data_IF_916470518205
#
_entry.id   IF_916470518205
#
_cell.length_a   1.000
_cell.length_b   1.000
_cell.length_c   1.000
_cell.angle_alpha   90.00
_cell.angle_beta   90.00
_cell.angle_gamma   90.00
#
_symmetry.space_group_name_H-M   'P 1'
#
loop_
_entity.id
_entity.type
_entity.pdbx_description
1 polymer ?
#
# COMPACT_ATOMS: atom_id res chain seq x y z
N UNK A 1 12.16 9.55 -4.14
CA UNK A 1 11.18 9.13 -4.90
C UNK A 1 11.08 9.86 -5.81
N UNK A 2 11.40 9.85 -6.97
CA UNK A 2 10.80 10.27 -8.10
C UNK A 2 9.49 9.88 -8.69
N UNK A 3 9.04 8.58 -8.30
CA UNK A 3 7.93 8.05 -8.71
C UNK A 3 6.52 8.30 -8.07
N UNK A 4 6.72 9.12 -6.62
CA UNK A 4 5.50 9.05 -5.59
C UNK A 4 4.65 9.72 -6.35
N UNK A 5 4.42 10.57 -6.69
CA UNK A 5 3.10 10.96 -7.43
C UNK A 5 2.46 9.67 -8.47
N UNK A 6 2.77 9.22 -9.03
CA UNK A 6 2.54 8.11 -9.44
C UNK A 6 1.89 6.84 -9.05
N UNK A 7 2.95 6.87 -8.10
CA UNK A 7 2.77 6.01 -6.85
C UNK A 7 0.98 5.72 -6.22
N UNK A 8 1.67 7.50 -5.81
CA UNK A 8 0.03 7.37 -5.03
C UNK A 8 -1.29 6.95 -6.19
N UNK A 9 -1.00 8.02 -7.31
CA UNK A 9 -2.20 8.07 -8.33
C UNK A 9 -2.89 6.36 -8.22
N UNK A 10 -1.83 5.40 -8.70
CA UNK A 10 -1.90 3.90 -8.78
C UNK A 10 -2.70 3.40 -7.99
N UNK A 11 -2.44 3.76 -6.65
CA UNK A 11 -3.01 3.12 -5.58
C UNK A 11 -4.40 4.27 -5.00
N UNK A 12 -4.20 5.24 -5.86
CA UNK A 12 -5.56 6.27 -5.59
C UNK A 12 -6.45 5.05 -6.38
N UNK A 13 -5.99 4.99 -7.72
CA UNK A 13 -7.12 4.45 -8.81
C UNK A 13 -7.70 2.75 -8.39
N UNK A 14 -6.70 1.95 -7.80
CA UNK A 14 -7.33 1.15 -6.44
C UNK A 14 -8.47 1.31 -5.86
N UNK A 15 -8.04 2.05 -4.76
CA UNK A 15 -8.76 2.54 -3.92
C UNK A 15 -10.13 2.96 -4.57
N UNK A 16 -10.29 3.89 -5.23
CA UNK A 16 -11.75 4.27 -5.49
C UNK A 16 -12.70 3.10 -6.57
N UNK A 17 -11.33 2.16 -7.07
CA UNK A 17 -12.48 1.12 -7.66
C UNK A 17 -13.51 0.09 -6.44
N UNK A 18 -12.35 0.28 -5.18
CA UNK A 18 -13.15 -0.69 -3.99
C UNK A 18 -14.44 0.41 -3.52
N UNK A 19 -14.21 1.76 -4.01
CA UNK A 19 -15.55 2.94 -2.65
C UNK A 19 -16.67 2.39 -3.41
N UNK A 20 -17.40 2.31 -2.06
CA UNK A 20 -18.90 1.60 -2.11
C UNK A 20 -19.29 0.08 -1.89
N UNK A 21 -17.81 -0.20 -1.28
CA UNK A 21 -17.97 -1.68 -0.81
C UNK A 21 -18.92 -2.78 -1.91
N UNK A 22 -17.70 -2.69 -2.66
CA UNK A 22 -18.31 -3.93 -4.10
C UNK A 22 -17.57 -4.84 -3.81
N UNK A 23 -18.13 -5.82 -3.42
CA UNK A 23 -17.92 -7.40 -2.71
C UNK A 23 -17.39 -8.06 -4.16
N UNK A 24 -17.82 -8.25 -4.89
CA UNK A 24 -17.60 -8.53 -6.14
C UNK A 24 -15.72 -8.60 -6.54
N UNK A 25 -16.08 -7.21 -6.74
CA UNK A 25 -14.89 -6.23 -7.13
C UNK A 25 -13.55 -6.64 -6.18
N UNK A 26 -13.80 -6.57 -5.06
CA UNK A 26 -12.60 -6.62 -3.80
C UNK A 26 -12.41 -8.13 -3.55
N UNK A 27 -12.83 -8.82 -4.22
CA UNK A 27 -13.26 -10.89 -4.16
C UNK A 27 -12.39 -10.80 -5.71
N UNK A 28 -12.75 -10.13 -6.63
CA UNK A 28 -11.72 -10.44 -8.13
C UNK A 28 -10.64 -9.83 -7.87
N UNK A 29 -10.49 -8.54 -6.76
CA UNK A 29 -9.01 -8.19 -7.15
C UNK A 29 -7.86 -9.29 -6.34
N UNK A 30 -8.24 -10.35 -5.26
CA UNK A 30 -7.52 -10.90 -4.60
C UNK A 30 -7.43 -12.59 -5.72
N UNK A 31 -8.61 -12.88 -6.55
CA UNK A 31 -8.52 -14.03 -7.12
C UNK A 31 -9.68 -13.71 -8.87
N UNK A 32 -8.90 -14.05 -9.72
CA UNK A 32 -9.83 -13.81 -10.95
C UNK A 32 -10.24 -15.11 -11.20
N UNK A 33 -10.90 -16.00 -11.05
CA UNK A 33 -11.81 -16.70 -11.40
C UNK A 33 -12.20 -17.03 -13.26
N UNK A 34 -11.88 -18.06 -13.46
CA UNK A 34 -11.81 -18.13 -14.75
C UNK A 34 -10.58 -17.76 -15.84
N UNK A 35 -10.08 -16.80 -15.12
CA UNK A 35 -8.41 -16.89 -15.52
C UNK A 35 -7.65 -17.76 -16.03
N UNK A 36 -6.34 -18.00 -16.32
CA UNK A 36 -5.25 -19.12 -16.29
C UNK A 36 -4.39 -18.98 -15.30
N UNK A 37 -3.92 -17.30 -15.30
CA UNK A 37 -3.09 -17.16 -13.98
C UNK A 37 -3.94 -16.03 -13.02
N UNK A 38 -4.10 -16.35 -12.09
CA UNK A 38 -4.69 -14.85 -11.04
C UNK A 38 -3.35 -14.35 -9.74
N UNK A 39 -4.10 -13.22 -10.16
CA UNK A 39 -2.84 -11.97 -9.37
C UNK A 39 -3.67 -11.45 -7.98
N UNK A 40 -2.94 -11.80 -6.93
CA UNK A 40 -3.58 -11.37 -5.46
C UNK A 40 -2.95 -9.87 -5.28
N UNK A 41 -3.68 -8.97 -5.85
CA UNK A 41 -3.49 -7.51 -5.76
C UNK A 41 -3.52 -7.00 -4.54
N UNK A 42 -4.77 -7.94 -3.51
CA UNK A 42 -4.31 -7.49 -2.09
C UNK A 42 -2.84 -7.88 -1.58
N UNK A 43 -2.20 -8.80 -1.91
CA UNK A 43 -0.93 -9.53 -1.25
C UNK A 43 -0.26 -8.55 -1.98
N UNK A 44 -0.15 -8.58 -3.35
CA UNK A 44 0.90 -7.65 -3.68
C UNK A 44 0.66 -6.08 -3.06
N UNK A 45 -0.06 -5.54 -2.75
CA UNK A 45 -0.64 -4.22 -2.17
C UNK A 45 0.66 -4.13 -0.75
N UNK A 46 -0.19 -4.91 0.42
CA UNK A 46 1.13 -5.50 1.25
C UNK A 46 2.05 -5.40 1.07
N UNK A 47 3.15 -6.63 0.28
CA UNK A 47 4.29 -6.36 -0.08
C UNK A 47 5.01 -5.39 -0.16
N UNK A 48 4.29 -4.51 -1.52
CA UNK A 48 4.68 -2.54 -1.43
C UNK A 48 4.74 -1.96 -0.16
N UNK A 49 3.83 -2.37 0.78
CA UNK A 49 4.09 -1.48 2.03
C UNK A 49 5.58 -1.88 3.15
N UNK A 50 5.83 -3.17 3.08
CA UNK A 50 6.82 -3.31 3.49
C UNK A 50 7.60 -3.46 3.29
N UNK A 51 7.91 -3.19 1.54
CA UNK A 51 9.49 -2.76 1.26
C UNK A 51 9.46 -1.10 1.46
N UNK A 52 8.71 -0.59 1.24
CA UNK A 52 8.11 0.96 2.01
C UNK A 52 8.44 1.14 3.26
N UNK A 53 8.39 0.15 4.22
CA UNK A 53 8.69 0.36 5.60
C UNK A 53 10.05 0.35 5.24
N UNK A 54 10.46 -1.13 5.00
CA UNK A 54 12.00 -1.24 5.31
C UNK A 54 13.24 -0.21 4.90
N UNK A 55 12.48 0.84 3.27
CA UNK A 55 13.29 1.81 3.01
C UNK A 55 12.84 3.02 4.60
N UNK A 56 11.70 3.30 4.76
CA UNK A 56 11.78 4.08 5.72
C UNK A 56 12.32 3.87 7.32
N UNK A 57 13.26 2.71 7.51
CA UNK A 57 13.70 2.39 8.89
C UNK A 57 15.03 2.21 8.14
N UNK A 58 15.51 1.98 7.13
CA UNK A 58 16.82 2.30 6.58
C UNK A 58 17.04 4.08 6.52
N UNK A 59 16.10 4.82 6.45
CA UNK A 59 15.87 6.41 6.32
C UNK A 59 16.76 6.75 7.85
N UNK A 60 15.92 5.96 8.91
CA UNK A 60 15.94 6.56 10.62
C UNK A 60 17.11 6.04 10.87
N UNK A 61 18.07 5.01 10.13
CA UNK A 61 19.00 4.45 10.73
C UNK A 61 20.13 5.58 10.14
N UNK A 62 19.99 6.08 9.02
CA UNK A 62 20.61 7.02 8.22
C UNK A 62 20.95 8.03 8.89
N UNK A 63 20.18 8.68 9.54
CA UNK A 63 19.90 9.68 10.66
C UNK A 63 19.69 9.48 11.97
N UNK A 64 20.40 8.47 12.53
CA UNK A 64 19.72 8.00 13.64
C UNK A 64 21.13 8.42 14.82
N UNK A 65 22.38 8.85 14.11
CA UNK A 65 23.69 9.23 15.01
C UNK A 65 23.52 10.79 14.57
N UNK A 66 22.76 11.38 13.64
CA UNK A 66 22.95 12.88 13.46
C UNK A 66 21.72 14.00 14.19
N UNK A 67 22.73 14.59 14.22
CA UNK A 67 21.49 16.02 15.47
C UNK A 67 20.44 16.53 14.72
N UNK A 68 20.21 16.62 13.00
CA UNK A 68 19.33 17.26 12.15
C UNK A 68 18.97 16.54 11.32
N UNK A 69 18.45 16.28 10.77
CA UNK A 69 17.72 16.04 9.50
C UNK A 69 17.82 16.81 8.76
N UNK A 70 18.76 17.12 7.39
CA UNK A 70 18.35 18.40 6.19
C UNK A 70 17.51 18.53 5.31
N UNK A 71 17.34 19.39 5.24
CA UNK A 71 16.04 20.05 4.00
C UNK A 71 15.62 18.82 3.29
N UNK A 72 16.56 18.60 2.19
CA UNK A 72 16.10 17.18 1.57
C UNK A 72 15.94 15.83 1.76
N UNK A 73 16.98 15.68 3.47
CA UNK A 73 15.48 14.74 4.22
C UNK A 73 14.33 14.40 4.56
N UNK A 74 14.23 15.49 4.94
CA UNK A 74 12.72 16.07 5.32
C UNK A 74 12.15 16.11 4.28
N UNK A 75 12.31 16.91 3.00
CA UNK A 75 11.14 16.66 1.92
C UNK A 75 11.52 14.94 1.39
N UNK A 76 12.46 14.29 1.23
CA UNK A 76 11.72 12.77 0.82
C UNK A 76 11.46 11.84 1.76
N UNK A 77 11.52 12.39 3.36
CA UNK A 77 10.79 11.57 3.94
C UNK A 77 9.36 12.16 4.29
N UNK A 78 8.64 13.37 3.89
CA UNK A 78 7.51 13.28 3.73
C UNK A 78 6.81 12.94 2.28
N UNK A 79 7.85 12.31 1.48
CA UNK A 79 7.01 12.11 0.08
C UNK A 79 6.50 10.60 0.88
N UNK A 80 7.39 9.69 1.25
CA UNK A 80 7.40 8.64 1.64
C UNK A 80 6.18 8.18 2.65
N UNK A 81 6.28 9.30 3.76
CA UNK A 81 5.00 9.09 4.53
C UNK A 81 3.58 9.40 3.45
N UNK A 82 3.53 10.21 2.50
CA UNK A 82 2.29 10.29 1.46
C UNK A 82 1.94 9.17 0.83
N UNK A 83 2.95 8.65 0.33
CA UNK A 83 2.86 7.54 -0.21
C UNK A 83 2.49 6.13 0.94
N UNK A 84 2.98 5.93 1.71
CA UNK A 84 2.34 4.84 2.75
C UNK A 84 0.41 5.52 3.23
N UNK A 85 0.63 6.51 3.84
CA UNK A 85 -0.86 7.11 3.40
C UNK A 85 -1.72 6.70 2.67
N UNK A 86 -1.69 6.77 1.44
CA UNK A 86 -2.49 6.43 0.20
C UNK A 86 -2.60 4.98 0.05
N UNK A 87 -1.50 4.33 0.65
CA UNK A 87 -1.41 2.72 0.33
C UNK A 87 -1.99 2.11 1.76
N UNK A 88 -2.28 2.89 2.85
CA UNK A 88 -3.18 2.33 4.07
C UNK A 88 -4.70 2.56 3.58
N UNK A 89 -4.64 4.03 3.12
CA UNK A 89 -5.82 4.18 2.69
C UNK A 89 -6.91 2.94 1.67
N UNK A 90 -5.72 2.56 0.34
CA UNK A 90 -6.35 1.31 -0.50
C UNK A 90 -6.53 0.16 0.51
N UNK A 91 -5.86 0.25 1.15
CA UNK A 91 -5.69 -1.41 2.02
C UNK A 91 -7.21 -1.07 2.93
N UNK A 92 -7.62 -0.28 3.52
CA UNK A 92 -8.66 -0.09 4.26
C UNK A 92 -10.22 -0.20 3.19
N UNK A 93 -10.21 0.39 2.22
CA UNK A 93 -11.03 0.46 1.12
C UNK A 93 -11.23 -1.09 0.59
N UNK A 94 -10.31 -1.62 0.49
CA UNK A 94 -10.05 -3.30 -0.28
C UNK A 94 -10.55 -4.26 1.11
N UNK A 95 -11.11 -3.79 2.29
CA UNK A 95 -11.06 -4.62 3.43
C UNK A 95 -13.17 -3.95 4.09
N UNK A 96 -12.92 -3.13 4.04
CA UNK A 96 -14.52 -2.61 4.73
C UNK A 96 -15.58 -2.76 3.99
N UNK A 97 -16.90 -2.41 4.38
CA UNK A 97 -17.86 -3.34 4.06
C UNK A 97 -18.61 -4.70 3.61
N UNK A 98 -18.17 -5.51 5.29
CA UNK A 98 -16.61 -6.17 5.45
C UNK A 98 -16.50 -7.37 4.49
N UNK A 99 -15.53 -7.63 4.00
CA UNK A 99 -14.38 -8.58 3.17
C UNK A 99 -13.96 -9.55 3.75
N UNK A 100 -14.73 -10.01 4.51
CA UNK A 100 -14.29 -11.65 5.21
C UNK A 100 -12.80 -12.36 4.33
N UNK A 101 -13.13 -12.29 3.44
CA UNK A 101 -12.19 -13.15 2.91
C UNK A 101 -11.03 -12.16 2.30
N UNK A 102 -10.86 -10.83 2.06
CA UNK A 102 -9.41 -10.24 2.32
C UNK A 102 -9.08 -9.61 3.26
N UNK A 103 -9.89 -9.67 4.64
CA UNK A 103 -9.36 -9.82 6.09
C UNK A 103 -8.33 -11.38 6.31
N UNK A 104 -8.88 -12.29 6.10
CA UNK A 104 -8.42 -13.33 6.56
C UNK A 104 -6.90 -13.43 5.28
N UNK A 105 -7.58 -12.93 4.35
CA UNK A 105 -5.51 -12.54 3.36
C UNK A 105 -4.79 -11.61 4.01
N UNK A 106 -5.11 -10.74 4.68
CA UNK A 106 -3.81 -9.89 5.19
C UNK A 106 -4.04 -10.62 6.48
N UNK A 107 -4.63 -11.30 7.70
CA UNK A 107 -4.32 -11.98 8.67
C UNK A 107 -3.27 -12.99 8.54
N UNK A 108 -3.04 -13.54 6.85
CA UNK A 108 -1.89 -14.81 7.04
C UNK A 108 -0.87 -14.11 6.15
N UNK A 109 -1.02 -12.61 5.69
CA UNK A 109 0.30 -12.27 5.37
C UNK A 109 1.39 -11.37 6.24
N UNK A 110 2.67 -11.76 5.37
CA UNK A 110 3.68 -10.91 5.96
C UNK A 110 3.53 -9.95 7.12
#
# INVERSE_FOLDING_TARGET
MHDAEFTCALFRFIQLTCEGHNLEWQNYLRTQAGNTTTVNVVICTVDYLLRLQESIMDFYWHYSSKELIDPAGKANFFKAIGVASQVFNTLTEVIQGPCTLNQQALAHSR
#
